data_IF_860103144895
#
_entry.id   IF_860103144895
#
_cell.length_a   1.000
_cell.length_b   1.000
_cell.length_c   1.000
_cell.angle_alpha   90.00
_cell.angle_beta   90.00
_cell.angle_gamma   90.00
#
_symmetry.space_group_name_H-M   'P 1'
#
loop_
_entity.id
_entity.type
_entity.pdbx_description
1 polymer ?
#
# COMPACT_ATOMS: atom_id res chain seq x y z
N UNK A 1 1.10 -6.43 28.10
CA UNK A 1 2.37 -7.23 28.28
C UNK A 1 3.40 -6.86 29.51
N UNK A 2 3.62 -8.38 30.49
CA UNK A 2 4.12 -7.85 31.83
C UNK A 2 5.04 -8.97 32.15
N UNK A 3 6.32 -7.77 31.91
CA UNK A 3 7.79 -8.06 32.21
C UNK A 3 8.59 -9.42 30.74
N UNK A 4 9.56 -9.53 31.15
CA UNK A 4 10.55 -10.30 30.78
C UNK A 4 11.98 -10.71 31.32
N UNK A 5 12.34 -11.47 30.67
CA UNK A 5 13.51 -12.29 31.05
C UNK A 5 14.73 -11.60 30.43
N UNK A 6 15.71 -11.92 31.27
CA UNK A 6 17.17 -11.74 30.34
C UNK A 6 17.42 -13.07 29.48
N UNK A 7 17.10 -13.89 30.06
CA UNK A 7 16.85 -15.30 28.94
C UNK A 7 15.91 -15.04 27.70
N UNK A 8 14.81 -14.68 27.96
CA UNK A 8 14.09 -14.25 26.61
C UNK A 8 14.67 -13.35 25.62
N UNK A 9 15.70 -12.10 26.51
CA UNK A 9 16.47 -11.60 25.88
C UNK A 9 17.57 -11.84 24.52
N UNK A 10 17.65 -12.94 25.23
CA UNK A 10 19.22 -13.18 24.92
C UNK A 10 18.77 -14.39 23.74
N UNK A 11 17.50 -15.29 23.76
CA UNK A 11 17.07 -15.97 22.80
C UNK A 11 16.34 -15.03 21.69
N UNK A 12 15.49 -14.21 22.14
CA UNK A 12 15.07 -13.42 20.77
C UNK A 12 16.71 -12.90 19.92
N UNK A 13 17.37 -12.35 20.37
CA UNK A 13 18.72 -11.92 20.17
C UNK A 13 18.93 -12.95 19.43
N UNK A 14 19.26 -14.10 19.37
CA UNK A 14 19.87 -15.43 18.70
C UNK A 14 19.20 -16.00 17.37
N UNK A 15 17.73 -15.65 17.52
CA UNK A 15 17.02 -15.92 16.50
C UNK A 15 17.07 -15.55 14.92
N UNK A 16 17.31 -15.91 14.49
CA UNK A 16 17.48 -15.63 12.50
C UNK A 16 16.28 -15.13 12.08
N UNK A 17 15.51 -15.29 12.90
CA UNK A 17 13.73 -14.60 11.99
C UNK A 17 14.08 -13.30 12.63
N UNK A 18 14.26 -12.77 13.97
CA UNK A 18 14.71 -11.60 14.34
C UNK A 18 15.59 -10.44 13.87
N UNK A 19 15.18 -9.12 13.82
CA UNK A 19 16.29 -8.15 12.80
C UNK A 19 16.80 -7.47 14.37
N UNK A 20 15.70 -7.06 15.06
CA UNK A 20 15.58 -6.12 16.32
C UNK A 20 15.12 -6.55 17.27
N UNK A 21 15.60 -6.41 18.79
CA UNK A 21 15.02 -6.26 19.39
C UNK A 21 15.17 -5.17 20.43
N UNK A 22 13.87 -4.26 20.82
CA UNK A 22 13.90 -3.12 21.45
C UNK A 22 13.03 -3.40 22.97
N UNK A 23 13.31 -2.69 23.65
CA UNK A 23 12.89 -2.91 24.96
C UNK A 23 12.11 -1.45 25.61
N UNK A 24 11.17 -1.59 25.65
CA UNK A 24 10.41 -0.16 26.55
C UNK A 24 9.16 -0.54 27.66
N UNK A 25 9.01 0.74 28.67
CA UNK A 25 8.06 0.51 29.76
C UNK A 25 7.63 1.91 29.81
N UNK A 26 6.50 1.80 30.83
CA UNK A 26 5.63 2.93 31.22
C UNK A 26 6.59 3.46 32.65
N UNK A 27 7.12 4.50 32.64
CA UNK A 27 7.37 5.49 33.42
C UNK A 27 7.03 6.05 34.22
N UNK A 28 5.16 6.59 34.33
CA UNK A 28 4.11 7.23 34.70
C UNK A 28 3.15 7.65 33.87
N UNK A 29 2.30 8.33 34.07
CA UNK A 29 1.04 8.87 33.54
C UNK A 29 1.13 10.16 34.00
N UNK A 30 0.94 10.99 33.05
CA UNK A 30 0.62 12.63 33.15
C UNK A 30 -0.88 12.71 33.80
N UNK A 31 -1.23 13.70 34.66
CA UNK A 31 -2.42 14.04 34.99
C UNK A 31 -2.50 15.55 34.84
N UNK A 32 -3.36 16.04 34.45
CA UNK A 32 -3.74 17.10 33.93
C UNK A 32 -5.19 17.04 34.28
N UNK A 33 -5.30 18.16 34.94
CA UNK A 33 -7.12 19.00 35.58
C UNK A 33 -7.81 19.27 34.15
N UNK A 34 -7.16 19.86 33.18
CA UNK A 34 -7.33 20.11 32.15
C UNK A 34 -7.84 18.87 30.77
N UNK A 35 -7.46 17.86 31.16
CA UNK A 35 -7.74 16.17 30.05
C UNK A 35 -9.43 16.78 30.69
N UNK A 36 -10.14 16.50 29.32
CA UNK A 36 -11.02 15.84 29.03
C UNK A 36 -10.89 14.18 29.32
N UNK A 37 -11.37 13.53 30.58
CA UNK A 37 -11.27 12.27 30.79
C UNK A 37 -11.04 11.18 29.76
N UNK A 38 -10.30 11.44 28.97
CA UNK A 38 -10.55 10.46 27.93
C UNK A 38 -8.93 9.90 27.06
N UNK A 39 -7.97 10.77 27.68
CA UNK A 39 -6.98 10.66 27.02
C UNK A 39 -6.19 10.80 28.08
N UNK A 40 -5.49 9.58 28.20
CA UNK A 40 -4.25 9.31 28.84
C UNK A 40 -2.59 9.85 28.68
N UNK A 41 -1.97 10.46 28.97
CA UNK A 41 -0.75 10.41 28.54
C UNK A 41 0.49 9.92 29.06
N UNK A 42 0.77 8.64 28.26
CA UNK A 42 1.98 7.92 28.77
C UNK A 42 3.18 8.59 28.70
N UNK A 43 4.08 8.47 29.62
CA UNK A 43 5.53 8.58 30.24
C UNK A 43 6.39 7.24 29.77
N UNK A 44 7.15 7.30 28.68
CA UNK A 44 7.83 6.10 28.12
C UNK A 44 9.43 6.08 28.38
N UNK A 45 9.87 5.13 28.75
CA UNK A 45 11.46 4.86 28.19
C UNK A 45 11.47 3.76 27.85
N UNK A 46 12.46 4.03 26.53
CA UNK A 46 12.86 2.87 25.53
C UNK A 46 14.10 2.89 25.70
N UNK A 47 14.67 1.51 25.01
CA UNK A 47 16.22 1.19 24.51
C UNK A 47 16.62 2.17 23.18
N UNK A 48 17.90 2.33 23.27
CA UNK A 48 18.60 2.80 22.07
C UNK A 48 18.13 2.17 20.72
N UNK A 49 17.90 0.83 20.57
CA UNK A 49 17.61 -0.64 20.05
C UNK A 49 15.99 0.25 19.41
N UNK A 50 15.01 0.33 20.55
CA UNK A 50 13.54 0.88 19.98
C UNK A 50 13.64 2.08 19.44
N UNK A 51 14.35 3.13 20.04
CA UNK A 51 14.19 4.56 19.36
C UNK A 51 15.01 4.65 17.82
N UNK A 52 16.00 3.47 18.02
CA UNK A 52 17.10 4.13 16.19
C UNK A 52 16.30 2.99 15.44
N UNK A 53 15.64 1.91 15.69
CA UNK A 53 15.58 1.19 14.40
C UNK A 53 13.67 -0.06 14.53
N UNK A 54 13.17 0.86 15.72
CA UNK A 54 12.11 -0.03 15.75
C UNK A 54 10.97 1.26 15.43
N UNK A 55 11.35 2.40 16.25
CA UNK A 55 11.09 3.59 16.17
C UNK A 55 10.80 4.58 15.38
N UNK A 56 12.01 4.72 14.81
CA UNK A 56 12.44 4.78 13.63
C UNK A 56 11.68 5.29 11.79
N UNK A 57 10.81 3.82 11.68
CA UNK A 57 10.32 4.31 10.29
C UNK A 57 8.56 4.72 10.62
N UNK A 58 8.70 5.15 11.94
CA UNK A 58 7.37 5.61 12.43
C UNK A 58 7.04 7.32 12.67
N UNK A 59 8.81 7.72 12.92
CA UNK A 59 9.09 9.03 13.01
C UNK A 59 9.05 9.67 11.86
N UNK A 60 8.55 10.88 11.75
CA UNK A 60 8.48 11.87 10.38
C UNK A 60 9.25 12.89 10.78
N UNK A 61 9.91 13.32 12.00
CA UNK A 61 10.04 14.53 11.74
C UNK A 61 10.74 14.27 13.37
N UNK A 62 11.74 14.95 13.87
CA UNK A 62 12.53 14.86 15.37
C UNK A 62 13.32 16.32 15.09
N UNK A 63 12.79 17.34 16.03
CA UNK A 63 13.82 18.40 16.70
C UNK A 63 14.49 18.23 17.76
N UNK A 64 15.59 18.01 18.28
CA UNK A 64 16.24 17.97 19.65
C UNK A 64 16.49 16.10 19.49
N UNK A 65 17.01 15.95 20.64
CA UNK A 65 17.71 14.66 21.24
C UNK A 65 16.80 14.25 22.09
N UNK A 66 16.99 12.84 22.30
CA UNK A 66 16.09 11.99 23.03
C UNK A 66 16.65 11.94 24.53
N UNK A 67 15.91 12.02 25.68
CA UNK A 67 16.37 12.20 26.88
C UNK A 67 17.36 11.72 27.32
N UNK A 68 18.21 12.19 27.84
CA UNK A 68 19.60 11.89 28.72
C UNK A 68 19.60 11.80 30.12
N UNK A 69 19.48 13.30 30.88
CA UNK A 69 19.24 13.72 32.22
C UNK A 69 18.09 13.15 32.43
N UNK A 70 17.72 13.19 34.11
CA UNK A 70 16.57 12.65 34.62
C UNK A 70 15.86 14.01 34.52
N UNK A 71 15.88 15.19 34.26
CA UNK A 71 15.07 15.89 33.92
C UNK A 71 14.61 16.47 32.41
N UNK A 72 14.99 15.33 31.72
CA UNK A 72 14.40 15.77 30.43
C UNK A 72 13.66 14.76 29.74
N UNK A 73 12.61 15.58 29.17
CA UNK A 73 11.19 14.94 28.11
C UNK A 73 11.40 15.33 26.77
N UNK A 74 11.01 14.80 26.10
CA UNK A 74 10.76 14.29 24.94
C UNK A 74 9.51 14.28 24.51
N UNK A 75 8.91 15.40 24.07
CA UNK A 75 7.17 15.33 23.43
C UNK A 75 6.91 15.54 22.22
N UNK A 76 5.76 15.40 22.04
CA UNK A 76 4.46 15.95 20.52
C UNK A 76 3.94 17.10 20.86
N UNK A 77 3.61 17.95 19.47
CA UNK A 77 3.28 18.64 19.92
C UNK A 77 1.69 18.72 19.88
N UNK A 78 1.23 17.43 19.81
CA UNK A 78 -0.34 16.94 20.38
C UNK A 78 -0.63 17.04 22.02
N UNK A 79 0.68 17.02 22.71
CA UNK A 79 1.11 16.53 24.19
C UNK A 79 1.30 17.75 24.67
N UNK A 80 1.88 18.78 24.49
CA UNK A 80 2.12 20.37 24.37
C UNK A 80 0.93 21.01 24.63
N UNK A 81 0.21 20.93 22.99
CA UNK A 81 -1.34 21.10 22.87
C UNK A 81 -2.17 21.07 24.51
N UNK A 82 -2.03 19.75 24.36
CA UNK A 82 -3.08 18.76 25.26
C UNK A 82 -2.39 19.57 27.09
N UNK A 83 -1.93 19.51 26.87
CA UNK A 83 -0.93 20.74 27.86
C UNK A 83 -0.90 21.66 28.25
N UNK A 84 -1.90 22.47 27.77
CA UNK A 84 -2.21 23.72 27.50
C UNK A 84 -0.85 24.81 27.40
N UNK A 85 0.26 24.30 26.44
CA UNK A 85 1.57 24.94 26.31
C UNK A 85 1.96 24.69 25.12
N UNK A 86 1.23 24.92 23.61
CA UNK A 86 1.83 24.85 22.47
C UNK A 86 2.65 25.24 22.19
N UNK A 87 2.82 26.67 22.85
CA UNK A 87 4.03 27.74 22.18
C UNK A 87 5.35 27.04 22.84
N UNK A 88 5.64 25.88 23.63
CA UNK A 88 6.85 25.48 23.77
C UNK A 88 7.51 24.65 22.77
N UNK A 89 8.88 25.25 23.09
CA UNK A 89 10.10 24.60 22.03
C UNK A 89 11.33 24.12 22.73
N UNK A 90 11.95 23.58 22.16
CA UNK A 90 13.41 22.24 22.65
C UNK A 90 13.79 23.55 23.44
N UNK A 91 14.17 23.15 24.76
CA UNK A 91 15.19 24.16 25.51
C UNK A 91 14.02 24.61 26.35
N UNK A 92 13.43 24.73 26.03
CA UNK A 92 12.36 25.12 27.21
C UNK A 92 11.82 24.53 28.61
N UNK A 93 11.12 25.06 29.59
CA UNK A 93 10.77 24.63 30.56
C UNK A 93 9.39 23.91 30.67
N UNK A 94 8.82 22.66 31.17
CA UNK A 94 7.44 22.30 31.47
C UNK A 94 7.49 21.79 32.83
N UNK A 95 6.27 22.35 33.77
CA UNK A 95 5.97 21.65 34.69
C UNK A 95 4.78 20.91 34.93
N UNK A 96 4.98 19.43 34.86
CA UNK A 96 4.01 18.25 34.81
C UNK A 96 3.74 17.40 35.92
N UNK A 97 3.06 17.09 36.48
CA UNK A 97 2.18 16.41 37.59
C UNK A 97 1.80 14.74 36.95
N UNK A 98 2.69 13.89 37.28
CA UNK A 98 2.27 12.80 36.90
C UNK A 98 1.85 11.60 38.20
N UNK A 99 1.41 10.61 37.63
CA UNK A 99 1.42 9.17 38.64
C UNK A 99 2.24 8.07 38.21
N UNK A 100 3.26 7.40 39.09
CA UNK A 100 3.79 6.21 38.93
C UNK A 100 4.30 5.56 40.01
N UNK A 101 4.76 4.41 39.88
CA UNK A 101 4.55 3.17 41.03
C UNK A 101 5.19 3.94 42.45
N UNK A 102 5.55 5.03 42.71
CA UNK A 102 5.80 5.33 43.98
C UNK A 102 4.72 6.75 44.28
N UNK A 103 3.88 6.95 43.65
CA UNK A 103 2.95 8.10 43.85
C UNK A 103 2.53 9.18 42.96
N UNK A 104 2.18 9.98 43.34
CA UNK A 104 1.90 11.68 42.64
C UNK A 104 2.96 12.68 42.52
N UNK A 105 3.64 12.69 41.75
CA UNK A 105 4.86 14.13 41.63
C UNK A 105 4.51 14.96 40.75
N UNK A 106 4.95 15.94 40.90
CA UNK A 106 4.85 17.07 40.41
C UNK A 106 6.48 17.92 40.36
N UNK A 107 6.65 17.50 39.10
CA UNK A 107 8.49 18.20 38.39
C UNK A 107 8.62 19.21 37.34
N UNK A 108 9.64 19.50 37.54
CA UNK A 108 9.83 20.66 36.31
C UNK A 108 10.97 20.02 35.54
N UNK A 109 10.63 19.44 34.10
CA UNK A 109 11.35 18.77 32.79
C UNK A 109 11.55 19.98 31.84
N UNK A 110 13.03 20.02 31.34
CA UNK A 110 13.22 20.13 30.47
C UNK A 110 13.27 20.02 28.93
N UNK A 111 12.42 20.13 27.88
CA UNK A 111 12.24 20.07 26.92
C UNK A 111 13.09 19.62 25.57
N UNK A 112 13.87 18.08 25.80
CA UNK A 112 15.13 17.82 25.06
C UNK A 112 14.67 17.40 23.73
N UNK A 113 13.30 17.09 23.51
CA UNK A 113 13.16 16.89 21.94
C UNK A 113 11.83 17.34 21.80
N UNK A 114 10.94 17.54 20.33
CA UNK A 114 9.61 17.51 19.80
C UNK A 114 10.08 16.46 18.66
N UNK A 115 9.14 15.37 18.65
CA UNK A 115 9.21 14.84 17.39
C UNK A 115 7.65 14.40 16.91
N UNK A 116 7.33 13.98 15.64
CA UNK A 116 6.56 13.75 14.98
C UNK A 116 6.04 12.07 14.51
N UNK A 117 5.37 11.84 14.19
CA UNK A 117 5.11 10.86 13.34
C UNK A 117 3.76 10.45 13.10
N UNK A 118 3.77 8.83 12.68
CA UNK A 118 2.39 8.14 12.41
C UNK A 118 1.89 7.44 13.46
N UNK A 119 0.30 6.94 13.48
CA UNK A 119 -0.22 6.56 14.90
C UNK A 119 -0.35 7.59 16.20
N UNK A 120 -0.55 6.81 17.65
CA UNK A 120 -0.57 7.81 18.24
C UNK A 120 0.40 8.40 19.12
N UNK A 121 -0.20 9.32 19.43
CA UNK A 121 1.11 10.09 19.41
C UNK A 121 1.47 10.73 21.18
N UNK A 122 0.44 10.02 22.07
CA UNK A 122 -0.21 10.22 23.47
C UNK A 122 1.39 9.91 24.39
N UNK A 123 2.46 9.53 23.61
CA UNK A 123 3.46 9.03 24.15
C UNK A 123 4.48 10.58 24.97
N UNK A 124 4.95 10.87 25.77
CA UNK A 124 6.47 11.31 26.09
C UNK A 124 7.35 10.41 26.44
N UNK A 125 8.87 10.72 25.79
CA UNK A 125 9.43 9.98 26.62
C UNK A 125 10.43 10.71 27.45
N UNK A 126 10.89 9.74 28.27
CA UNK A 126 11.95 10.33 30.03
C UNK A 126 12.92 9.63 29.63
N UNK A 127 13.90 9.85 29.95
CA UNK A 127 15.79 9.65 30.32
C UNK A 127 15.45 7.78 31.24
N UNK A 128 16.75 7.16 31.15
CA UNK A 128 16.70 5.86 32.15
C UNK A 128 16.62 6.22 33.44
N UNK A 129 17.79 7.38 33.61
CA UNK A 129 17.73 8.00 35.06
C UNK A 129 16.77 8.13 35.89
N UNK A 130 15.34 8.78 35.17
CA UNK A 130 14.53 8.99 35.48
C UNK A 130 13.54 7.92 36.05
N UNK A 131 13.47 6.75 34.52
CA UNK A 131 12.94 5.72 34.16
C UNK A 131 13.19 4.87 35.85
N UNK A 132 14.10 4.93 36.33
CA UNK A 132 14.93 4.27 37.47
C UNK A 132 14.35 4.21 39.01
N UNK A 133 13.76 5.31 38.97
CA UNK A 133 13.06 6.25 40.15
C UNK A 133 12.04 5.96 40.04
N UNK A 134 10.97 5.88 39.30
CA UNK A 134 9.74 5.53 39.15
C UNK A 134 9.09 4.41 39.37
N UNK A 135 9.73 3.13 40.18
CA UNK A 135 9.24 1.48 41.23
C UNK A 135 8.45 0.83 39.98
N UNK A 136 9.14 1.12 38.61
CA UNK A 136 8.85 0.38 37.33
C UNK A 136 9.80 -0.70 37.79
N UNK A 137 9.88 -1.68 36.75
CA UNK A 137 10.52 -3.07 36.87
C UNK A 137 10.30 -3.79 35.46
N UNK A 138 11.46 -3.55 34.42
CA UNK A 138 11.40 -4.16 33.45
C UNK A 138 11.27 -5.64 33.15
N UNK A 139 11.54 -6.24 34.52
CA UNK A 139 11.07 -7.94 34.78
C UNK A 139 9.87 -7.80 35.09
N UNK A 140 8.58 -7.33 35.63
CA UNK A 140 7.56 -6.91 35.58
C UNK A 140 6.62 -6.53 34.79
N UNK A 141 7.44 -4.81 34.37
CA UNK A 141 6.41 -3.85 33.35
C UNK A 141 7.01 -4.03 32.31
N UNK A 142 8.31 -4.30 31.59
CA UNK A 142 8.82 -4.08 30.60
C UNK A 142 7.84 -4.87 29.74
N UNK A 143 8.12 -3.84 28.25
CA UNK A 143 7.63 -4.64 26.89
C UNK A 143 8.76 -4.72 25.91
N UNK A 144 9.35 -6.42 25.52
CA UNK A 144 9.97 -6.18 24.02
C UNK A 144 9.33 -6.42 23.11
N UNK A 145 9.52 -5.38 22.21
CA UNK A 145 9.45 -5.36 20.85
C UNK A 145 10.43 -5.72 20.18
N UNK A 146 9.75 -6.78 18.93
CA UNK A 146 10.90 -7.41 18.25
C UNK A 146 10.50 -7.49 16.46
N UNK A 147 11.51 -6.74 15.83
CA UNK A 147 10.93 -6.90 14.50
C UNK A 147 11.72 -7.44 13.60
N UNK A 148 10.93 -8.28 12.43
CA UNK A 148 11.32 -9.38 11.45
C UNK A 148 12.05 -8.97 10.83
N UNK A 149 13.00 -10.44 10.35
CA UNK A 149 14.01 -9.52 9.11
C UNK A 149 12.93 -9.65 8.01
N UNK A 150 11.29 -10.11 7.75
CA UNK A 150 11.03 -9.99 6.60
C UNK A 150 9.41 -9.03 7.15
N UNK A 151 9.49 -8.61 6.60
CA UNK A 151 7.72 -8.08 6.34
C UNK A 151 6.32 -8.73 5.72
N UNK A 152 7.08 -9.91 5.49
CA UNK A 152 5.52 -10.97 5.20
C UNK A 152 6.32 -12.46 5.62
N UNK A 153 5.47 -12.80 6.82
CA UNK A 153 5.94 -13.96 7.58
C UNK A 153 4.18 -14.76 7.62
N UNK A 154 4.86 -15.99 7.36
CA UNK A 154 4.19 -17.13 7.31
C UNK A 154 3.48 -17.51 8.84
N UNK A 155 1.96 -17.55 9.02
CA UNK A 155 1.32 -18.01 10.38
C UNK A 155 2.41 -19.24 11.26
N UNK A 156 2.96 -20.15 10.50
CA UNK A 156 3.82 -20.97 11.33
C UNK A 156 4.89 -20.37 11.52
N UNK A 157 5.73 -19.38 11.17
CA UNK A 157 6.91 -18.75 11.76
C UNK A 157 6.39 -18.34 12.73
N UNK A 158 5.70 -17.33 13.35
CA UNK A 158 4.83 -16.82 14.38
C UNK A 158 4.86 -17.88 15.25
N UNK A 159 4.02 -18.28 15.42
CA UNK A 159 3.83 -19.87 16.31
C UNK A 159 4.62 -20.49 16.51
N UNK A 160 6.02 -20.87 15.28
CA UNK A 160 7.08 -21.75 15.96
C UNK A 160 8.18 -20.51 16.83
N UNK A 161 8.10 -19.36 16.69
CA UNK A 161 8.61 -17.97 17.40
C UNK A 161 8.02 -18.06 19.48
N UNK A 162 6.66 -18.23 19.08
CA UNK A 162 5.72 -18.11 20.20
C UNK A 162 5.92 -19.28 21.10
N UNK A 163 5.99 -20.55 20.45
CA UNK A 163 6.22 -21.75 21.30
C UNK A 163 8.15 -21.77 21.74
N UNK A 164 9.07 -20.78 20.89
CA UNK A 164 10.49 -20.92 21.77
C UNK A 164 10.52 -20.27 22.71
N UNK A 165 9.66 -19.39 23.09
CA UNK A 165 9.20 -17.90 24.38
C UNK A 165 9.74 -18.81 25.90
N UNK A 166 8.91 -19.78 25.97
CA UNK A 166 8.60 -20.11 26.70
C UNK A 166 8.11 -18.90 28.00
N UNK A 167 6.56 -18.68 27.72
CA UNK A 167 6.00 -17.87 28.05
C UNK A 167 5.34 -18.48 29.86
N UNK A 168 5.85 -16.90 30.62
CA UNK A 168 5.01 -17.82 32.32
C UNK A 168 3.59 -17.14 31.69
N UNK A 169 2.79 -17.96 32.92
CA UNK A 169 1.26 -17.14 32.86
C UNK A 169 0.63 -15.83 32.83
N UNK A 170 1.67 -14.76 33.23
CA UNK A 170 1.63 -13.12 32.72
C UNK A 170 2.46 -12.76 31.51
N UNK A 171 2.79 -13.62 30.99
CA UNK A 171 3.65 -12.76 29.23
C UNK A 171 2.71 -12.99 28.30
N UNK A 172 2.25 -12.10 27.47
CA UNK A 172 1.57 -12.14 26.32
C UNK A 172 2.38 -11.95 25.11
N UNK A 173 2.46 -12.83 24.21
CA UNK A 173 2.70 -12.81 22.71
C UNK A 173 1.45 -12.26 22.21
N UNK A 174 1.61 -10.69 21.61
CA UNK A 174 0.71 -10.19 20.96
C UNK A 174 1.59 -9.57 19.78
N UNK A 175 1.37 -10.80 18.73
CA UNK A 175 2.25 -9.94 17.03
C UNK A 175 0.94 -8.74 17.00
N UNK A 176 1.16 -7.95 16.33
CA UNK A 176 0.41 -6.65 15.64
C UNK A 176 -0.55 -7.43 14.62
N UNK A 177 -1.95 -7.55 14.06
CA UNK A 177 -2.61 -8.10 13.33
C UNK A 177 -1.98 -7.69 11.95
N UNK A 178 -1.00 -6.81 11.48
CA UNK A 178 -0.09 -6.46 10.46
C UNK A 178 0.71 -7.44 10.22
N UNK A 179 1.56 -8.42 10.85
CA UNK A 179 2.18 -9.08 10.85
C UNK A 179 1.41 -10.17 10.77
N UNK A 180 0.79 -11.04 12.07
CA UNK A 180 -0.50 -11.69 11.51
C UNK A 180 -1.15 -12.21 10.48
N UNK A 181 -1.67 -11.52 9.73
CA UNK A 181 -2.64 -11.59 8.65
C UNK A 181 -1.73 -10.87 7.48
N UNK A 182 0.11 -10.33 7.42
CA UNK A 182 0.54 -10.27 6.42
C UNK A 182 0.50 -11.00 4.65
N UNK A 183 0.26 -12.48 5.46
CA UNK A 183 0.30 -13.09 4.27
C UNK A 183 -0.93 -12.99 3.27
N UNK A 184 -1.95 -13.03 3.92
CA UNK A 184 -3.34 -13.06 3.88
C UNK A 184 -3.65 -11.70 3.19
N UNK A 185 -3.34 -10.20 3.32
CA UNK A 185 -2.77 -9.18 2.79
C UNK A 185 -2.19 -9.06 1.48
N UNK A 186 -1.06 -9.42 1.80
CA UNK A 186 -0.19 -10.08 0.48
C UNK A 186 -0.61 -10.79 -0.77
N UNK A 187 -1.74 -11.95 -0.41
CA UNK A 187 -2.19 -12.30 -1.41
C UNK A 187 -3.80 -11.88 -1.91
N UNK A 188 -4.23 -11.34 -1.00
CA UNK A 188 -5.41 -10.30 -1.15
C UNK A 188 -4.71 -8.83 -2.52
N UNK A 189 -3.55 -8.57 -2.00
CA UNK A 189 -3.02 -7.16 -2.88
C UNK A 189 -2.66 -8.27 -4.27
N UNK A 190 -2.11 -9.04 -4.40
CA UNK A 190 -1.91 -10.16 -5.45
C UNK A 190 -3.32 -10.27 -6.17
N UNK A 191 -4.36 -11.05 -5.25
CA UNK A 191 -5.30 -11.08 -6.16
C UNK A 191 -5.96 -9.84 -6.98
N UNK A 192 -6.14 -8.53 -5.95
CA UNK A 192 -6.40 -7.22 -6.57
C UNK A 192 -5.80 -6.71 -7.88
N UNK A 193 -4.30 -7.02 -7.59
CA UNK A 193 -3.89 -6.53 -8.82
C UNK A 193 -3.90 -7.09 -10.19
N UNK A 194 -3.80 -9.27 -10.10
CA UNK A 194 -4.24 -9.77 -11.06
C UNK A 194 -5.49 -9.53 -11.63
N UNK A 195 -6.56 -9.41 -10.78
CA UNK A 195 -7.97 -9.03 -11.60
C UNK A 195 -7.52 -7.58 -12.30
N UNK A 196 -6.65 -6.37 -12.01
CA UNK A 196 -6.96 -5.25 -12.57
C UNK A 196 -5.97 -5.51 -13.72
N UNK A 197 -4.83 -6.19 -14.01
CA UNK A 197 -4.35 -6.36 -14.73
C UNK A 197 -4.82 -7.52 -16.21
N UNK A 198 -5.61 -8.56 -15.39
CA UNK A 198 -6.35 -8.95 -16.71
C UNK A 198 -7.80 -7.77 -17.27
N UNK A 199 -8.19 -7.15 -16.63
CA UNK A 199 -9.29 -6.16 -16.84
C UNK A 199 -8.24 -5.11 -17.83
N UNK A 200 -7.07 -4.65 -17.57
CA UNK A 200 -6.51 -3.77 -18.75
C UNK A 200 -6.28 -4.06 -19.72
N UNK A 201 -5.93 -5.96 -19.69
CA UNK A 201 -5.37 -6.95 -20.62
C UNK A 201 -6.79 -7.37 -21.38
N UNK A 202 -7.48 -6.96 -21.27
CA UNK A 202 -8.76 -7.68 -21.66
C UNK A 202 -9.52 -6.03 -22.36
N UNK A 203 -9.28 -5.03 -22.07
CA UNK A 203 -9.43 -3.70 -22.51
C UNK A 203 -8.68 -3.62 -23.60
N UNK A 204 -7.59 -3.47 -23.44
CA UNK A 204 -6.47 -3.05 -24.34
C UNK A 204 -6.49 -4.42 -25.69
N UNK A 205 -6.86 -5.79 -25.53
CA UNK A 205 -7.36 -6.81 -26.58
C UNK A 205 -8.43 -6.09 -27.57
N UNK A 206 -9.45 -5.88 -26.88
CA UNK A 206 -10.61 -5.92 -27.51
C UNK A 206 -10.80 -4.00 -28.23
N UNK A 207 -9.85 -2.85 -27.63
CA UNK A 207 -9.89 -1.74 -28.69
C UNK A 207 -8.40 -2.08 -29.73
N UNK A 208 -7.64 -3.13 -29.77
CA UNK A 208 -6.57 -3.20 -30.64
C UNK A 208 -7.19 -4.32 -31.46
N UNK A 209 -8.17 -4.92 -31.19
CA UNK A 209 -8.71 -6.20 -32.13
C UNK A 209 -10.09 -5.58 -32.90
N UNK A 210 -10.78 -4.17 -32.70
CA UNK A 210 -11.67 -3.26 -33.33
C UNK A 210 -10.57 -2.93 -34.22
N UNK A 211 -9.53 -2.03 -33.42
CA UNK A 211 -9.06 -0.99 -34.56
C UNK A 211 -8.59 -2.10 -35.69
N UNK A 212 -8.07 -3.23 -36.14
CA UNK A 212 -6.81 -3.92 -36.59
C UNK A 212 -8.21 -4.41 -37.70
N UNK A 213 -8.90 -4.66 -37.09
CA UNK A 213 -9.88 -5.40 -37.86
C UNK A 213 -10.68 -4.53 -38.98
N UNK A 214 -10.91 -3.37 -38.52
CA UNK A 214 -11.46 -2.00 -38.97
C UNK A 214 -10.32 -1.70 -39.92
N UNK A 215 -8.93 -2.12 -39.84
CA UNK A 215 -8.36 -1.81 -40.76
C UNK A 215 -7.39 -3.31 -41.88
N UNK A 216 -7.95 -4.06 -41.70
CA UNK A 216 -8.06 -5.02 -42.91
C UNK A 216 -7.95 -5.25 -44.20
N UNK A 217 -9.00 -3.79 -44.76
CA UNK A 217 -8.81 -3.91 -46.28
C UNK A 217 -7.33 -3.04 -46.75
N UNK A 218 -6.76 -2.18 -45.25
CA UNK A 218 -5.65 -1.68 -45.54
C UNK A 218 -4.23 -2.12 -45.38
N UNK A 219 -4.49 -3.04 -44.88
CA UNK A 219 -3.18 -4.47 -44.60
C UNK A 219 -3.22 -5.12 -46.19
N UNK A 220 -4.83 -5.58 -46.60
CA UNK A 220 -4.57 -6.45 -47.64
C UNK A 220 -4.42 -5.49 -48.76
N UNK A 221 -4.00 -4.20 -49.12
CA UNK A 221 -3.66 -3.67 -50.16
C UNK A 221 -2.02 -3.42 -50.13
N UNK A 222 -2.02 -3.11 -48.86
CA UNK A 222 -0.24 -3.16 -48.54
C UNK A 222 -0.13 -4.69 -48.87
N UNK A 223 -0.12 -5.81 -48.61
CA UNK A 223 0.19 -7.12 -49.08
C UNK A 223 -0.03 -6.84 -50.84
N UNK A 224 -0.81 -6.66 -51.11
CA UNK A 224 -0.89 -6.85 -52.95
C UNK A 224 0.32 -5.46 -53.51
N UNK A 225 0.99 -4.97 -52.85
CA UNK A 225 1.61 -3.79 -53.24
C UNK A 225 2.75 -4.40 -52.70
N UNK A 226 3.24 -5.84 -52.50
CA UNK A 226 4.18 -6.95 -52.15
C UNK A 226 4.52 -6.61 -50.87
N UNK A 227 3.74 -6.17 -49.64
CA UNK A 227 4.26 -6.34 -48.29
C UNK A 227 4.44 -7.64 -48.23
N UNK A 228 5.38 -8.38 -47.19
CA UNK A 228 5.50 -9.64 -46.49
C UNK A 228 4.62 -10.02 -45.49
N UNK A 229 4.62 -10.79 -44.70
CA UNK A 229 3.66 -11.00 -43.62
C UNK A 229 4.65 -10.70 -41.97
N UNK A 230 5.84 -10.59 -42.57
CA UNK A 230 7.00 -10.21 -41.53
C UNK A 230 6.74 -8.97 -41.43
N UNK A 231 6.99 -8.40 -42.36
CA UNK A 231 7.14 -6.83 -42.68
C UNK A 231 6.01 -5.88 -41.80
N UNK A 232 4.78 -6.67 -42.06
CA UNK A 232 3.30 -6.06 -42.13
C UNK A 232 3.30 -6.22 -40.55
N UNK A 233 3.49 -7.56 -39.63
CA UNK A 233 3.66 -7.68 -38.89
C UNK A 233 4.69 -6.30 -37.62
N UNK A 234 5.43 -6.16 -37.79
CA UNK A 234 6.56 -5.38 -37.46
C UNK A 234 6.15 -4.20 -37.87
N UNK A 235 5.33 -3.71 -38.90
CA UNK A 235 4.93 -2.08 -39.49
C UNK A 235 3.74 -1.68 -38.05
N UNK A 236 2.61 -2.91 -37.43
CA UNK A 236 1.37 -2.68 -36.98
C UNK A 236 1.79 -2.87 -35.62
N UNK A 237 3.29 -3.58 -35.26
CA UNK A 237 3.80 -3.52 -33.90
C UNK A 237 4.50 -2.43 -33.45
N UNK A 238 4.94 -1.49 -34.86
CA UNK A 238 5.53 -0.64 -34.37
C UNK A 238 4.61 0.54 -33.95
N UNK A 239 3.63 1.00 -35.25
CA UNK A 239 2.69 1.70 -34.86
C UNK A 239 1.85 1.52 -33.45
N UNK A 240 1.77 0.41 -32.61
CA UNK A 240 0.75 0.14 -31.71
C UNK A 240 1.91 0.54 -30.48
N UNK A 241 3.14 0.53 -30.73
CA UNK A 241 3.92 0.72 -29.74
C UNK A 241 4.41 2.03 -29.32
N UNK A 242 4.34 2.80 -30.77
CA UNK A 242 4.42 4.59 -30.43
C UNK A 242 3.56 5.16 -29.94
N UNK A 243 2.13 4.75 -30.03
CA UNK A 243 0.95 4.83 -29.52
C UNK A 243 1.21 4.48 -27.95
N UNK A 244 1.62 3.60 -27.32
CA UNK A 244 1.43 3.02 -26.54
C UNK A 244 2.24 3.59 -25.65
N UNK A 245 3.55 3.85 -25.75
CA UNK A 245 4.52 5.20 -25.39
C UNK A 245 4.04 6.17 -25.08
N UNK A 246 3.27 6.59 -26.02
CA UNK A 246 2.54 8.56 -25.38
C UNK A 246 1.29 8.34 -24.17
N UNK A 247 0.81 7.03 -24.25
CA UNK A 247 -0.16 6.50 -23.12
C UNK A 247 0.60 5.97 -21.89
N UNK A 248 1.35 5.26 -21.59
CA UNK A 248 2.30 4.96 -20.56
C UNK A 248 2.88 6.42 -20.17
N UNK A 249 2.91 6.91 -20.61
CA UNK A 249 3.84 8.52 -19.91
C UNK A 249 2.62 9.52 -19.29
N UNK A 250 1.75 9.62 -20.64
CA UNK A 250 -0.08 10.16 -19.73
C UNK A 250 -0.17 9.36 -18.72
N UNK A 251 -0.61 8.12 -18.93
CA UNK A 251 -1.31 7.33 -17.39
C UNK A 251 0.08 7.02 -16.32
N UNK A 252 1.02 7.20 -16.71
CA UNK A 252 2.04 7.57 -15.25
C UNK A 252 2.15 8.76 -14.75
N UNK A 253 1.87 10.06 -15.54
CA UNK A 253 1.86 11.48 -15.40
C UNK A 253 0.53 11.35 -14.32
N UNK A 254 -0.33 10.79 -14.87
CA UNK A 254 -1.69 11.33 -14.36
C UNK A 254 -2.07 10.37 -12.96
N UNK A 255 -1.61 9.16 -12.76
CA UNK A 255 -1.26 8.31 -11.86
C UNK A 255 -0.75 9.03 -10.61
N UNK A 256 0.68 9.36 -10.68
CA UNK A 256 0.98 10.01 -9.53
C UNK A 256 0.54 11.25 -9.28
N UNK A 257 -0.09 12.10 -9.96
CA UNK A 257 -0.92 13.14 -9.44
C UNK A 257 -2.57 12.63 -8.57
N UNK A 258 -3.06 11.59 -8.91
CA UNK A 258 -3.80 11.51 -8.35
C UNK A 258 -3.40 10.56 -7.33
N UNK A 259 -2.16 9.49 -6.82
CA UNK A 259 -1.65 9.19 -5.95
C UNK A 259 -1.72 10.48 -4.44
N UNK A 260 -1.07 11.44 -4.90
CA UNK A 260 -0.15 12.78 -4.02
C UNK A 260 -1.92 13.25 -3.58
N UNK A 261 -3.18 13.25 -4.18
CA UNK A 261 -4.28 13.43 -3.40
C UNK A 261 -5.10 12.17 -2.91
N UNK A 262 -5.08 11.07 -3.65
CA UNK A 262 -6.15 10.08 -3.10
C UNK A 262 -5.24 9.54 -1.82
N UNK A 263 -4.26 9.09 -1.87
CA UNK A 263 -3.28 8.03 -0.84
C UNK A 263 -3.78 9.49 0.34
N UNK A 264 -3.41 10.12 1.22
CA UNK A 264 -3.58 11.17 2.31
C UNK A 264 -4.93 10.85 2.56
N UNK A 265 -6.30 11.09 1.43
CA UNK A 265 -7.25 11.06 1.92
C UNK A 265 -8.04 9.75 2.30
N UNK A 266 -6.92 9.02 1.77
CA UNK A 266 -7.54 7.47 2.29
C UNK A 266 -7.75 7.24 3.65
N UNK A 267 -5.76 7.50 3.52
CA UNK A 267 -5.78 7.14 4.98
C UNK A 267 -6.35 8.33 6.24
N UNK A 268 -6.46 9.20 5.97
CA UNK A 268 -7.54 10.44 6.84
C UNK A 268 -8.95 9.52 7.10
N UNK A 269 -9.49 8.95 6.34
CA UNK A 269 -10.66 8.04 6.55
C UNK A 269 -10.02 6.70 6.86
N UNK A 270 -8.91 6.28 7.20
CA UNK A 270 -9.21 5.35 7.74
C UNK A 270 -8.62 5.26 9.37
N UNK A 271 -8.53 7.09 9.84
CA UNK A 271 -8.27 7.54 10.81
C UNK A 271 -6.89 7.23 11.70
N UNK A 272 -6.19 7.25 10.03
CA UNK A 272 -4.66 7.15 10.16
C UNK A 272 -4.72 8.51 10.04
N UNK A 273 -3.78 9.18 11.45
CA UNK A 273 -3.41 10.86 11.68
C UNK A 273 -2.21 11.00 10.18
N UNK A 274 -2.28 11.70 9.27
CA UNK A 274 -1.59 12.01 8.56
C UNK A 274 -0.51 13.15 9.24
N UNK A 275 0.06 13.04 9.95
CA UNK A 275 1.13 13.91 9.72
C UNK A 275 1.91 14.15 8.67
N UNK A 276 2.50 15.40 8.06
CA UNK A 276 3.46 15.70 6.44
C UNK A 276 3.90 14.19 6.27
N UNK A 277 3.01 13.60 5.62
CA UNK A 277 2.99 12.18 5.04
C UNK A 277 4.15 12.92 3.99
N UNK A 278 5.11 12.53 3.68
CA UNK A 278 6.19 12.72 2.56
C UNK A 278 5.67 11.61 2.14
N UNK A 279 5.25 11.42 1.09
CA UNK A 279 4.96 10.18 -0.17
C UNK A 279 6.31 9.82 -0.47
N UNK A 280 7.01 8.78 0.04
CA UNK A 280 8.55 8.11 -0.52
C UNK A 280 7.99 7.86 -1.75
N UNK A 281 8.09 8.52 -3.13
CA UNK A 281 8.36 8.42 -4.00
C UNK A 281 9.48 6.87 -4.62
N UNK A 282 8.75 5.94 -4.72
CA UNK A 282 9.87 4.89 -4.96
C UNK A 282 9.99 4.70 -6.50
N UNK A 283 10.40 4.60 -7.17
CA UNK A 283 10.87 4.50 -8.91
C UNK A 283 10.64 3.07 -9.09
N UNK A 284 10.64 2.57 -8.23
CA UNK A 284 10.79 1.00 -8.48
C UNK A 284 9.47 0.69 -9.29
N UNK A 285 8.37 1.32 -8.21
CA UNK A 285 7.38 1.15 -8.60
C UNK A 285 6.36 1.26 -9.99
N UNK A 286 7.24 2.70 -10.35
CA UNK A 286 7.00 3.39 -11.75
C UNK A 286 7.55 2.18 -12.55
N UNK A 287 8.59 2.12 -12.70
CA UNK A 287 9.22 0.49 -13.56
C UNK A 287 8.55 -1.01 -13.41
N UNK A 288 7.94 -1.55 -12.61
CA UNK A 288 6.95 -2.46 -12.53
C UNK A 288 5.78 -2.29 -13.58
N UNK A 289 4.87 -0.64 -13.43
CA UNK A 289 4.23 -0.15 -13.67
C UNK A 289 4.21 -0.07 -15.38
N UNK A 290 5.18 0.67 -15.89
CA UNK A 290 5.79 0.19 -16.96
C UNK A 290 6.00 -0.99 -17.87
N UNK A 291 6.72 -1.97 -16.75
CA UNK A 291 6.63 -3.43 -17.50
C UNK A 291 5.42 -3.78 -17.93
N UNK A 292 4.62 -3.92 -16.56
CA UNK A 292 3.44 -4.34 -16.61
C UNK A 292 2.10 -4.23 -17.82
N UNK A 293 2.55 -2.70 -17.94
CA UNK A 293 1.69 -1.89 -19.33
C UNK A 293 2.47 -2.56 -20.39
N UNK A 294 3.86 -2.56 -20.63
CA UNK A 294 4.20 -3.21 -21.89
C UNK A 294 4.13 -4.01 -22.51
N UNK A 295 4.21 -5.62 -21.07
CA UNK A 295 3.63 -6.94 -21.09
C UNK A 295 2.23 -7.09 -21.74
N UNK A 296 1.34 -6.44 -20.93
CA UNK A 296 -0.12 -6.55 -21.44
C UNK A 296 -0.23 -5.66 -23.17
N UNK A 297 0.37 -5.18 -23.29
CA UNK A 297 0.49 -4.24 -24.48
C UNK A 297 0.62 -5.75 -25.81
N UNK A 298 2.05 -6.39 -25.42
CA UNK A 298 2.43 -7.16 -26.39
C UNK A 298 2.13 -8.33 -26.51
N UNK A 299 1.09 -8.60 -25.28
CA UNK A 299 0.25 -10.05 -25.49
C UNK A 299 -1.17 -9.86 -26.01
N UNK A 300 -1.87 -8.31 -25.45
CA UNK A 300 -2.97 -8.46 -26.30
C UNK A 300 -2.79 -7.79 -27.48
N UNK A 301 -1.87 -7.36 -28.67
CA UNK A 301 -1.31 -7.06 -29.37
C UNK A 301 -1.23 -8.67 -30.54
N UNK A 302 -0.84 -9.79 -29.67
CA UNK A 302 -0.25 -11.73 -30.38
C UNK A 302 -1.92 -12.04 -31.78
N UNK A 303 -2.74 -11.60 -31.38
CA UNK A 303 -3.99 -12.61 -31.48
C UNK A 303 -4.27 -11.32 -32.90
N UNK A 304 -4.55 -10.13 -32.48
CA UNK A 304 -5.27 -9.02 -33.05
C UNK A 304 -4.28 -9.42 -34.81
N UNK A 305 -2.72 -8.77 -34.83
CA UNK A 305 -2.43 -9.00 -35.46
C UNK A 305 -2.16 -10.25 -36.55
N UNK A 306 -2.29 -11.07 -35.79
CA UNK A 306 -2.23 -12.83 -36.33
C UNK A 306 -3.68 -12.55 -37.20
N UNK A 307 -4.95 -12.06 -36.53
CA UNK A 307 -5.91 -12.22 -37.59
C UNK A 307 -5.56 -11.05 -38.88
N UNK A 308 -4.62 -9.90 -38.55
CA UNK A 308 -4.94 -8.74 -39.76
C UNK A 308 -4.24 -9.81 -40.64
N UNK A 309 -2.56 -10.86 -40.34
CA UNK A 309 -2.08 -11.18 -41.20
C UNK A 309 -2.31 -12.74 -41.96
N UNK A 310 -3.16 -12.96 -41.56
CA UNK A 310 -3.72 -14.22 -42.08
C UNK A 310 -5.19 -13.99 -43.16
N UNK A 311 -5.11 -13.18 -43.48
CA UNK A 311 -5.76 -12.29 -44.77
C UNK A 311 -5.01 -12.22 -46.04
N UNK A 312 -5.53 -12.92 -46.77
CA UNK A 312 -5.30 -12.98 -48.19
C UNK A 312 -5.81 -11.11 -48.98
N UNK A 313 -5.02 -10.95 -50.06
CA UNK A 313 -4.85 -9.63 -50.48
C UNK A 313 -6.49 -10.00 -51.31
N UNK A 314 -6.79 -11.10 -51.88
CA UNK A 314 -8.41 -11.29 -52.38
C UNK A 314 -9.39 -11.51 -51.56
N UNK A 315 -9.14 -11.71 -50.32
CA UNK A 315 -9.96 -11.58 -49.18
C UNK A 315 -10.65 -10.17 -48.69
N UNK A 316 -9.03 -9.79 -48.45
CA UNK A 316 -9.53 -8.15 -47.90
C UNK A 316 -10.20 -7.36 -48.87
N UNK A 317 -10.13 -7.81 -50.03
CA UNK A 317 -10.65 -6.20 -51.31
C UNK A 317 -12.25 -7.03 -51.35
N UNK A 318 -12.44 -8.25 -51.04
CA UNK A 318 -13.96 -9.33 -50.95
C UNK A 318 -14.41 -8.84 -49.06
N UNK A 319 -13.85 -8.24 -48.10
CA UNK A 319 -14.18 -7.75 -46.72
C UNK A 319 -14.89 -6.70 -46.87
N UNK A 320 -16.11 -7.31 -47.25
CA UNK A 320 -17.50 -6.09 -47.05
C UNK A 320 -17.84 -6.43 -45.11
N UNK A 321 -17.60 -6.14 -44.81
CA UNK A 321 -18.12 -5.73 -43.39
C UNK A 321 -19.86 -6.05 -43.77
N UNK A 322 -20.17 -7.54 -43.37
CA UNK A 322 -21.34 -8.38 -44.17
C UNK A 322 -22.61 -7.60 -43.49
N UNK A 323 -22.74 -7.05 -44.44
CA UNK A 323 -24.08 -5.85 -44.59
C UNK A 323 -24.90 -7.93 -44.76
N UNK A 324 -25.49 -8.22 -44.52
CA UNK A 324 -26.47 -9.03 -44.23
C UNK A 324 -26.94 -9.36 -45.48
N UNK A 325 -26.47 -9.99 -46.65
CA UNK A 325 -28.04 -10.20 -47.47
C UNK A 325 -29.17 -10.95 -46.65
N UNK A 326 -29.96 -9.49 -46.06
CA UNK A 326 -31.49 -9.78 -45.68
C UNK A 326 -32.40 -9.98 -46.98
N UNK A 327 -32.61 -11.14 -46.74
CA UNK A 327 -34.16 -11.44 -47.32
C UNK A 327 -35.34 -10.85 -46.34
N UNK A 328 -35.88 -9.52 -47.52
CA UNK A 328 -36.70 -8.42 -46.79
C UNK A 328 -38.08 -9.13 -45.61
N UNK A 329 -38.07 -8.46 -44.34
CA UNK A 329 -38.50 -8.56 -43.68
C UNK A 329 -39.54 -7.61 -43.29
N UNK A 330 -40.81 -7.73 -43.16
CA UNK A 330 -41.90 -6.77 -43.83
C UNK A 330 -41.94 -6.34 -42.06
N UNK A 331 -42.31 -4.77 -42.06
CA UNK A 331 -41.67 -4.02 -40.94
C UNK A 331 -42.75 -4.10 -39.73
N UNK A 332 -42.42 -4.07 -39.06
CA UNK A 332 -43.12 -4.13 -37.74
C UNK A 332 -41.65 -3.14 -36.87
N UNK A 333 -41.90 -1.80 -36.49
CA UNK A 333 -41.04 -1.02 -36.66
C UNK A 333 -40.26 -0.71 -35.27
N UNK A 334 -40.69 -1.37 -33.76
CA UNK A 334 -40.09 -1.10 -32.63
C UNK A 334 -39.52 -2.25 -32.12
N UNK A 335 -39.99 -3.50 -32.45
CA UNK A 335 -39.22 -4.83 -31.94
C UNK A 335 -38.27 -5.29 -33.22
N UNK A 336 -38.30 -4.33 -34.38
CA UNK A 336 -36.60 -4.69 -35.15
C UNK A 336 -35.22 -4.03 -34.51
N UNK A 337 -35.25 -3.05 -34.20
CA UNK A 337 -33.88 -2.44 -33.62
C UNK A 337 -33.57 -3.87 -31.89
N UNK A 338 -34.19 -4.63 -31.70
CA UNK A 338 -34.00 -5.46 -30.12
C UNK A 338 -33.88 -6.49 -30.75
N UNK A 339 -34.61 -6.89 -32.20
CA UNK A 339 -34.41 -8.33 -32.46
C UNK A 339 -33.01 -8.17 -33.37
N UNK A 340 -32.70 -7.43 -34.06
CA UNK A 340 -31.03 -7.15 -34.69
C UNK A 340 -30.22 -6.95 -33.73
N UNK A 341 -30.14 -6.35 -32.70
CA UNK A 341 -29.46 -6.47 -31.64
C UNK A 341 -29.14 -8.19 -30.78
N UNK A 342 -30.38 -8.23 -31.04
CA UNK A 342 -29.95 -9.77 -30.12
C UNK A 342 -29.36 -10.32 -30.80
N UNK A 343 -29.78 -11.03 -32.46
CA UNK A 343 -29.46 -11.74 -33.79
C UNK A 343 -27.52 -11.31 -34.12
N UNK A 344 -27.00 -10.51 -33.52
CA UNK A 344 -26.02 -9.72 -33.83
C UNK A 344 -24.89 -10.50 -32.58
N UNK A 345 -26.09 -9.98 -31.08
CA UNK A 345 -25.08 -11.15 -30.17
C UNK A 345 -24.83 -12.60 -30.18
N UNK A 346 -25.80 -12.65 -30.86
CA UNK A 346 -26.31 -14.54 -31.19
C UNK A 346 -24.73 -14.94 -32.06
N UNK A 347 -24.65 -14.15 -32.96
CA UNK A 347 -23.52 -14.21 -34.22
C UNK A 347 -22.24 -14.17 -33.55
N UNK A 348 -22.14 -13.48 -32.75
CA UNK A 348 -20.78 -13.50 -32.62
C UNK A 348 -20.58 -13.69 -30.93
N UNK A 349 -21.12 -14.67 -30.18
CA UNK A 349 -21.58 -14.96 -28.60
C UNK A 349 -20.34 -14.78 -28.44
N UNK A 350 -18.95 -15.25 -28.84
CA UNK A 350 -17.36 -14.93 -27.86
C UNK A 350 -16.93 -14.10 -27.99
N UNK A 351 -17.40 -13.27 -29.05
CA UNK A 351 -16.95 -11.66 -29.10
C UNK A 351 -17.41 -10.41 -27.99
N UNK A 352 -18.76 -11.10 -28.16
CA UNK A 352 -19.97 -10.11 -27.50
C UNK A 352 -19.52 -10.52 -25.70
N UNK A 353 -19.69 -12.05 -25.41
CA UNK A 353 -18.98 -12.46 -23.98
C UNK A 353 -17.48 -11.97 -23.51
N UNK A 354 -16.19 -10.95 -24.05
CA UNK A 354 -15.11 -11.33 -23.92
C UNK A 354 -15.60 -9.75 -23.68
N UNK A 355 -16.33 -8.58 -24.30
CA UNK A 355 -16.44 -7.42 -24.25
C UNK A 355 -17.20 -7.15 -22.59
N UNK A 356 -18.70 -8.31 -23.05
CA UNK A 356 -19.14 -7.62 -21.66
C UNK A 356 -18.42 -7.82 -20.32
N UNK A 357 -17.49 -9.43 -20.02
CA UNK A 357 -16.85 -9.53 -19.45
C UNK A 357 -15.94 -8.67 -19.26
N UNK A 358 -15.05 -7.82 -20.04
CA UNK A 358 -14.15 -6.67 -20.02
C UNK A 358 -14.81 -5.53 -19.42
N UNK A 359 -16.19 -5.46 -19.40
CA UNK A 359 -16.34 -3.70 -19.36
C UNK A 359 -17.17 -4.35 -17.86
N UNK A 360 -17.67 -5.65 -17.44
CA UNK A 360 -18.25 -5.62 -15.95
C UNK A 360 -17.13 -5.68 -15.38
N UNK A 361 -15.73 -6.08 -15.62
CA UNK A 361 -14.64 -6.76 -14.72
C UNK A 361 -14.14 -5.10 -14.39
N UNK A 362 -13.97 -4.24 -15.63
CA UNK A 362 -13.76 -2.64 -15.42
C UNK A 362 -14.67 -1.61 -14.62
N UNK A 363 -15.93 -2.28 -14.83
CA UNK A 363 -16.81 -1.57 -13.47
C UNK A 363 -16.90 -2.05 -12.25
N UNK A 364 -16.59 -2.81 -12.09
CA UNK A 364 -16.55 -3.48 -10.60
C UNK A 364 -15.33 -3.12 -9.75
#
# INVERSE_FOLDING_TARGET
MNGFTSKQVKSLQSNKNIQNVGMESYAGFIKSSEFDNTVEIGLLWCDETFWNNLMSPARTKLDGHYPQNKNELMVTKDILKACGNENLSVGDSIVLTYENNTGVHTDKFVISGIWDGYGDKSAGFVSKNFYDETGYDLKNDGILCIKLNRNYVLPTTIQSLEKSLNFSDRQIFAPTDYIENSFKLLLGICGLALVICLSAYLLIYNILYLSISGKIRYYGLLQSLGMTKKQLVRFITKQMLFIAIAGIFIGNLLGILLCIKLVPYILSVLGISTGNIALQFNPFILIVSVAVTVFSILLGMRKPIQIATKVTPVEATKYIECVSNGKGYKKKKRAFFWRMAFEQFKKDKKKTVVVLLSLAISLS
#
